data_IF_985253450387
#
_entry.id   IF_985253450387
#
_cell.length_a   1.000
_cell.length_b   1.000
_cell.length_c   1.000
_cell.angle_alpha   90.00
_cell.angle_beta   90.00
_cell.angle_gamma   90.00
#
_symmetry.space_group_name_H-M   'P 1'
#
loop_
_entity.id
_entity.type
_entity.pdbx_description
1 polymer ?
#
# COMPACT_ATOMS: atom_id res chain seq x y z
N UNK A 1 22.27 4.81 13.13
CA UNK A 1 21.12 5.42 12.04
C UNK A 1 22.12 4.48 10.96
N UNK A 2 21.60 3.19 11.56
CA UNK A 2 21.84 2.23 9.70
C UNK A 2 21.40 2.47 8.98
N UNK A 3 20.73 1.37 8.82
CA UNK A 3 19.47 0.90 7.91
C UNK A 3 18.39 1.65 7.96
N UNK A 4 18.13 2.64 8.83
CA UNK A 4 17.11 2.91 8.55
C UNK A 4 17.56 4.51 8.33
N UNK A 5 18.79 5.08 8.30
CA UNK A 5 19.48 6.85 7.96
C UNK A 5 18.82 7.07 6.07
N UNK A 6 18.20 7.64 5.88
CA UNK A 6 18.32 8.67 4.60
C UNK A 6 18.74 8.19 3.46
N UNK A 7 18.13 7.33 2.43
CA UNK A 7 18.98 7.57 1.30
C UNK A 7 18.49 8.34 -0.11
N UNK A 8 19.53 8.09 -1.10
CA UNK A 8 18.71 8.85 -2.22
C UNK A 8 19.04 7.55 -3.19
N UNK A 9 17.61 7.06 -4.03
CA UNK A 9 17.87 5.74 -4.42
C UNK A 9 17.18 6.02 -5.70
N UNK A 10 17.86 5.69 -6.72
CA UNK A 10 17.43 6.06 -8.63
C UNK A 10 17.22 4.55 -8.79
N UNK A 11 16.10 4.12 -9.32
CA UNK A 11 15.34 3.22 -9.33
C UNK A 11 14.80 3.15 -11.15
N UNK A 12 14.90 1.72 -11.22
CA UNK A 12 14.40 1.50 -12.90
C UNK A 12 13.75 0.04 -12.99
N UNK A 13 11.99 0.47 -13.68
CA UNK A 13 11.38 -0.34 -13.57
C UNK A 13 10.82 -0.79 -11.76
N UNK A 14 10.54 -0.15 -11.31
CA UNK A 14 10.18 -0.96 -9.83
C UNK A 14 8.74 -0.94 -9.92
N UNK A 15 8.27 -2.34 -10.04
CA UNK A 15 7.03 -2.00 -9.29
C UNK A 15 6.22 -2.16 -8.38
N UNK A 16 5.25 -1.19 -8.86
CA UNK A 16 4.15 -0.54 -7.21
C UNK A 16 2.71 -1.03 -7.72
N UNK A 17 1.69 -0.72 -6.30
CA UNK A 17 0.36 -0.82 -6.43
C UNK A 17 0.10 0.20 -5.91
N UNK A 18 -0.80 0.57 -6.51
CA UNK A 18 -1.73 1.57 -5.84
C UNK A 18 -2.63 0.88 -4.66
N UNK A 19 -2.15 1.47 -3.85
CA UNK A 19 -2.57 1.47 -2.43
C UNK A 19 -4.01 2.38 -2.40
N UNK A 20 -3.84 3.47 -2.17
CA UNK A 20 -4.45 4.76 -2.00
C UNK A 20 -4.29 5.91 -2.72
N UNK A 21 -5.41 5.80 -3.44
CA UNK A 21 -5.61 7.04 -4.35
C UNK A 21 -5.79 8.46 -3.69
N UNK A 22 -5.93 9.66 -5.10
CA UNK A 22 -6.14 11.06 -4.70
C UNK A 22 -7.59 11.42 -3.99
N UNK A 23 -8.34 10.40 -4.45
CA UNK A 23 -10.01 10.68 -4.97
C UNK A 23 -10.33 9.99 -3.68
N UNK A 24 -10.02 9.29 -2.39
CA UNK A 24 -10.11 8.82 -1.29
C UNK A 24 -10.56 7.17 -1.30
N UNK A 25 -10.27 6.59 -2.17
CA UNK A 25 -9.89 5.21 -2.67
C UNK A 25 -8.75 3.96 -1.91
N UNK A 26 -9.13 3.15 -1.39
CA UNK A 26 -8.41 2.37 -0.27
C UNK A 26 -8.70 0.77 -0.58
N UNK A 27 -7.27 0.14 -1.58
CA UNK A 27 -7.51 -0.88 -1.63
C UNK A 27 -7.74 -1.90 -0.47
N UNK A 28 -6.94 -1.58 0.78
CA UNK A 28 -7.61 -2.67 1.77
C UNK A 28 -8.71 -2.73 2.48
N UNK A 29 -9.22 -1.47 2.56
CA UNK A 29 -10.81 -1.26 2.84
C UNK A 29 -11.69 -2.06 1.71
N UNK A 30 -11.60 -1.88 0.69
CA UNK A 30 -12.24 -2.68 -0.81
C UNK A 30 -12.47 -3.79 -0.64
N UNK A 31 -11.20 -4.37 0.01
CA UNK A 31 -10.53 -5.82 -0.03
C UNK A 31 -11.28 -6.24 1.31
N UNK A 32 -11.06 -6.04 2.22
CA UNK A 32 -12.03 -5.98 3.78
C UNK A 32 -13.33 -6.33 3.19
N UNK A 33 -13.95 -5.10 2.55
CA UNK A 33 -15.63 -4.95 2.62
C UNK A 33 -15.92 -6.37 1.67
N UNK A 34 -15.36 -6.85 0.47
CA UNK A 34 -15.73 -7.97 -0.02
C UNK A 34 -15.96 -9.07 0.66
N UNK A 35 -14.51 -9.39 1.24
CA UNK A 35 -13.71 -10.98 1.39
C UNK A 35 -14.40 -11.30 3.25
N UNK A 36 -14.36 -9.80 3.85
CA UNK A 36 -14.71 -10.18 5.41
C UNK A 36 -15.33 -11.27 5.81
N UNK A 37 -15.76 -12.09 6.79
CA UNK A 37 -16.69 -13.31 7.21
C UNK A 37 -16.87 -12.30 8.66
N UNK A 38 -17.97 -12.21 8.63
CA UNK A 38 -18.98 -11.34 9.94
C UNK A 38 -18.40 -12.97 10.67
N UNK A 39 -17.83 -12.25 11.46
CA UNK A 39 -17.96 -13.92 12.88
C UNK A 39 -19.48 -13.35 13.70
N UNK A 40 -20.03 -14.34 14.12
CA UNK A 40 -21.08 -13.92 14.98
C UNK A 40 -21.16 -13.85 16.20
#
# INVERSE_FOLDING_TARGET
LGAEAIRCLEVEDFPVTVVNDIYGGDLYEEGKARYQVKTR
#
